data_IF_083757076909
#
_entry.id   IF_083757076909
#
_cell.length_a   1.000
_cell.length_b   1.000
_cell.length_c   1.000
_cell.angle_alpha   90.00
_cell.angle_beta   90.00
_cell.angle_gamma   90.00
#
_symmetry.space_group_name_H-M   'P 1'
#
loop_
_entity.id
_entity.type
_entity.pdbx_description
1 polymer ?
#
# COMPACT_ATOMS: atom_id res chain seq x y z
N UNK A 1 -7.10 -67.79 -15.18
CA UNK A 1 -8.82 -67.91 -15.88
C UNK A 1 -9.60 -68.81 -14.99
N UNK A 2 -11.03 -68.23 -15.00
CA UNK A 2 -11.46 -67.19 -14.49
C UNK A 2 -12.27 -67.44 -13.10
N UNK A 3 -13.35 -66.57 -12.67
CA UNK A 3 -13.94 -66.57 -11.85
C UNK A 3 -14.37 -64.87 -11.73
N UNK A 4 -15.71 -65.03 -11.64
CA UNK A 4 -16.30 -63.89 -11.87
C UNK A 4 -17.85 -63.60 -10.31
N UNK A 5 -17.59 -62.48 -9.95
CA UNK A 5 -19.02 -62.28 -9.40
C UNK A 5 -19.27 -60.96 -8.91
N UNK A 6 -19.76 -60.08 -9.92
CA UNK A 6 -21.31 -59.14 -9.49
C UNK A 6 -20.87 -58.07 -8.60
N UNK A 7 -20.97 -56.76 -8.82
CA UNK A 7 -21.26 -55.53 -8.33
C UNK A 7 -22.86 -55.57 -8.39
N UNK A 8 -23.27 -55.15 -6.73
CA UNK A 8 -24.17 -54.89 -6.51
C UNK A 8 -24.34 -53.35 -6.10
N UNK A 9 -25.34 -52.91 -6.09
CA UNK A 9 -25.69 -51.23 -5.83
C UNK A 9 -25.96 -51.06 -4.68
N UNK A 10 -25.37 -50.12 -3.80
CA UNK A 10 -26.19 -49.10 -2.33
C UNK A 10 -25.71 -48.25 -2.07
N UNK A 11 -26.17 -46.96 -2.17
CA UNK A 11 -25.46 -46.03 -1.38
C UNK A 11 -25.57 -45.46 -0.15
N UNK A 12 -24.68 -44.62 -0.08
CA UNK A 12 -24.46 -44.21 1.62
C UNK A 12 -24.13 -42.63 1.22
N UNK A 13 -24.86 -41.56 2.33
CA UNK A 13 -24.53 -40.75 2.68
C UNK A 13 -23.55 -39.85 2.86
N UNK A 14 -22.95 -38.55 2.27
CA UNK A 14 -22.34 -37.73 2.71
C UNK A 14 -22.38 -36.66 3.67
N UNK A 15 -22.07 -37.13 5.31
CA UNK A 15 -22.39 -36.37 6.26
C UNK A 15 -21.82 -34.82 5.98
N UNK A 16 -21.82 -33.70 5.88
CA UNK A 16 -21.39 -32.75 6.30
C UNK A 16 -20.59 -32.47 8.09
N UNK A 17 -19.07 -32.58 7.74
CA UNK A 17 -18.28 -31.74 9.28
C UNK A 17 -18.36 -30.45 9.14
N UNK A 18 -18.72 -29.74 9.77
CA UNK A 18 -18.47 -28.34 9.71
C UNK A 18 -17.26 -28.34 10.10
N UNK A 19 -16.85 -26.54 9.68
CA UNK A 19 -15.55 -26.10 9.85
C UNK A 19 -15.87 -24.19 10.19
N UNK A 20 -15.65 -24.30 11.45
CA UNK A 20 -15.74 -23.26 12.64
C UNK A 20 -14.84 -21.89 12.05
N UNK A 21 -16.15 -20.89 11.62
CA UNK A 21 -15.57 -20.03 11.18
C UNK A 21 -14.69 -19.46 12.31
N UNK A 22 -13.34 -18.57 12.48
CA UNK A 22 -12.93 -17.84 13.22
C UNK A 22 -13.62 -16.56 13.47
N UNK A 23 -14.40 -15.70 14.34
CA UNK A 23 -14.82 -14.58 13.87
C UNK A 23 -13.07 -13.40 14.39
N UNK A 24 -13.45 -12.81 13.41
CA UNK A 24 -12.53 -11.53 13.06
C UNK A 24 -13.09 -10.41 13.57
N UNK A 25 -12.73 -9.55 14.00
CA UNK A 25 -13.30 -8.49 14.77
C UNK A 25 -13.73 -7.20 13.94
N UNK A 26 -15.47 -7.59 13.56
CA UNK A 26 -15.78 -6.66 12.51
C UNK A 26 -16.20 -4.92 13.40
N UNK A 27 -15.24 -4.40 12.96
CA UNK A 27 -15.26 -2.81 13.26
C UNK A 27 -16.18 -2.58 12.31
N UNK A 28 -17.38 -2.14 12.97
CA UNK A 28 -18.86 -1.18 12.97
C UNK A 28 -18.67 -0.24 11.41
N UNK A 29 -18.03 0.07 10.76
CA UNK A 29 -18.52 0.90 9.85
C UNK A 29 -19.49 1.02 9.28
N UNK A 30 -19.63 2.20 9.26
CA UNK A 30 -20.86 2.82 8.61
C UNK A 30 -21.32 2.07 7.07
N UNK A 31 -22.55 1.39 7.18
CA UNK A 31 -22.66 0.46 6.61
C UNK A 31 -23.72 1.41 5.42
N UNK A 32 -22.86 2.37 4.49
CA UNK A 32 -23.23 3.24 3.44
C UNK A 32 -21.83 3.75 3.01
N UNK A 33 -20.39 3.94 3.18
CA UNK A 33 -19.87 4.29 2.42
C UNK A 33 -18.86 3.54 1.20
N UNK A 34 -18.52 4.72 0.45
CA UNK A 34 -17.63 4.35 -0.33
C UNK A 34 -16.29 4.42 -0.20
N UNK A 35 -15.64 3.25 -0.43
CA UNK A 35 -14.42 3.19 -0.57
C UNK A 35 -13.52 2.95 -1.55
N UNK A 36 -12.54 3.68 -1.83
CA UNK A 36 -11.96 3.52 -3.01
C UNK A 36 -10.48 2.97 -2.60
N UNK A 37 -10.05 1.94 -3.08
CA UNK A 37 -8.73 1.56 -2.80
C UNK A 37 -7.60 2.26 -4.04
N UNK A 38 -7.02 2.64 -3.49
CA UNK A 38 -5.79 2.83 -4.89
C UNK A 38 -3.82 2.12 -4.04
N UNK A 39 -3.97 1.76 -2.96
CA UNK A 39 -3.08 0.91 -2.83
C UNK A 39 -2.83 -0.61 -3.06
N UNK A 40 -1.86 -0.77 -3.67
CA UNK A 40 -2.18 -2.29 -4.25
C UNK A 40 -2.97 -2.63 -5.69
N UNK A 41 -3.71 -1.41 -5.81
CA UNK A 41 -4.62 -1.54 -7.13
C UNK A 41 -5.29 -0.59 -6.88
N UNK A 42 -6.34 -0.63 -8.31
CA UNK A 42 -7.63 0.54 -8.02
C UNK A 42 -8.55 -1.17 -7.96
N UNK A 43 -9.46 -0.74 -6.57
CA UNK A 43 -11.07 -1.28 -6.36
C UNK A 43 -11.57 -0.03 -5.56
N UNK A 44 -13.02 0.17 -6.53
CA UNK A 44 -13.85 0.62 -5.71
C UNK A 44 -15.08 -0.60 -5.19
N UNK A 45 -15.53 0.18 -4.12
CA UNK A 45 -16.55 -0.79 -3.07
C UNK A 45 -17.68 0.41 -2.78
N UNK A 46 -19.06 -0.48 -2.36
CA UNK A 46 -19.85 0.33 -1.78
C UNK A 46 -20.52 -0.97 -1.20
N UNK A 47 -20.88 -0.75 0.32
CA UNK A 47 -21.76 -1.82 0.85
C UNK A 47 -20.24 -3.26 1.21
N UNK A 48 -19.12 -2.97 1.03
CA UNK A 48 -18.35 -3.56 0.96
C UNK A 48 -18.39 -5.14 -0.05
N UNK A 49 -19.58 -4.49 -1.30
CA UNK A 49 -19.13 -4.84 -2.98
C UNK A 49 -17.98 -4.16 -3.55
N UNK A 50 -17.78 -4.63 -4.64
CA UNK A 50 -16.51 -4.40 -5.75
C UNK A 50 -17.62 -3.63 -6.88
N UNK A 51 -17.39 -2.84 -7.53
CA UNK A 51 -18.53 -1.54 -8.25
C UNK A 51 -17.56 -1.44 -9.63
N UNK A 52 -18.09 -2.37 -10.68
CA UNK A 52 -17.56 -2.39 -11.87
C UNK A 52 -17.83 -0.99 -12.29
N UNK A 53 -16.32 -0.38 -13.17
CA UNK A 53 -16.00 0.25 -13.61
C UNK A 53 -15.51 0.96 -15.17
N UNK A 54 -15.67 1.64 -15.90
CA UNK A 54 -14.98 1.74 -17.08
C UNK A 54 -13.39 2.04 -16.38
N UNK A 55 -12.46 1.73 -17.62
CA UNK A 55 -11.32 2.40 -16.99
C UNK A 55 -11.06 3.85 -17.47
N UNK A 56 -11.71 4.80 -18.15
CA UNK A 56 -11.26 5.94 -18.30
C UNK A 56 -12.36 6.65 -17.32
N UNK A 57 -13.38 6.15 -16.28
CA UNK A 57 -13.81 6.14 -14.78
C UNK A 57 -13.26 5.99 -13.39
N UNK A 58 -12.15 4.86 -13.88
CA UNK A 58 -11.23 4.44 -12.65
C UNK A 58 -10.40 5.80 -12.61
N UNK A 59 -9.32 5.69 -13.85
CA UNK A 59 -8.54 6.91 -14.01
C UNK A 59 -9.03 8.32 -13.27
N UNK A 60 -9.95 8.88 -14.17
CA UNK A 60 -10.68 10.02 -13.58
C UNK A 60 -10.93 10.15 -11.96
N UNK A 61 -11.40 8.95 -11.03
CA UNK A 61 -11.25 9.09 -9.97
C UNK A 61 -10.11 8.47 -9.25
N UNK A 62 -9.25 8.04 -9.41
CA UNK A 62 -7.73 8.36 -8.94
C UNK A 62 -7.29 9.41 -8.90
N UNK A 63 -7.09 10.14 -10.15
CA UNK A 63 -6.63 11.96 -10.59
C UNK A 63 -7.34 12.08 -9.84
N UNK A 64 -8.84 12.43 -9.28
CA UNK A 64 -9.26 13.55 -8.31
C UNK A 64 -8.97 13.05 -6.75
N UNK A 65 -8.76 12.00 -6.54
CA UNK A 65 -8.56 11.39 -5.55
C UNK A 65 -6.94 11.96 -4.62
N UNK A 66 -6.07 11.71 -5.82
CA UNK A 66 -4.49 12.01 -5.46
C UNK A 66 -4.14 13.60 -5.77
N UNK A 67 -4.97 14.37 -6.92
CA UNK A 67 -4.22 15.96 -6.99
C UNK A 67 -5.80 16.80 -5.82
N UNK A 68 -6.15 15.93 -5.46
CA UNK A 68 -7.56 16.75 -4.57
C UNK A 68 -8.10 17.55 -5.64
N UNK A 69 -9.16 17.01 -6.43
CA UNK A 69 -9.76 17.58 -7.65
C UNK A 69 -9.00 18.08 -9.15
N UNK A 70 -9.67 18.54 -9.61
CA UNK A 70 -9.33 19.21 -10.72
C UNK A 70 -10.23 19.87 -12.06
N UNK A 71 -9.54 21.13 -13.01
CA UNK A 71 -10.30 21.81 -13.58
C UNK A 71 -10.86 20.37 -14.93
N UNK A 72 -12.00 20.62 -15.59
CA UNK A 72 -12.42 19.37 -16.50
C UNK A 72 -11.73 19.56 -17.66
N UNK A 73 -11.14 20.64 -18.05
CA UNK A 73 -10.37 20.85 -19.48
C UNK A 73 -8.39 19.95 -19.07
N UNK A 74 -8.56 20.31 -18.04
CA UNK A 74 -6.87 20.19 -17.57
C UNK A 74 -7.15 18.25 -17.38
N UNK A 75 -8.47 17.39 -16.56
CA UNK A 75 -8.41 16.61 -16.06
C UNK A 75 -8.42 15.82 -17.29
N UNK A 76 -9.05 16.47 -18.79
CA UNK A 76 -9.64 15.94 -20.14
C UNK A 76 -8.28 15.79 -20.82
N UNK A 77 -7.10 16.77 -20.85
CA UNK A 77 -5.92 16.55 -21.47
C UNK A 77 -4.96 15.66 -20.62
N UNK A 78 -4.95 15.71 -19.49
CA UNK A 78 -3.75 14.37 -18.35
C UNK A 78 -4.53 13.18 -18.78
N UNK A 79 -6.06 13.13 -18.93
CA UNK A 79 -6.52 11.26 -18.94
C UNK A 79 -6.60 10.81 -20.46
N UNK A 80 -6.14 11.59 -21.53
CA UNK A 80 -5.72 11.49 -23.14
C UNK A 80 -5.11 11.99 -23.98
N UNK A 81 -3.72 12.29 -22.87
CA UNK A 81 -2.91 12.91 -23.66
C UNK A 81 -2.85 12.92 -25.01
N UNK A 82 -3.02 11.75 -25.85
CA UNK A 82 -3.03 11.43 -27.07
C UNK A 82 -4.03 11.93 -28.06
N UNK A 83 -5.29 12.40 -27.52
CA UNK A 83 -6.36 12.95 -28.19
C UNK A 83 -6.43 14.46 -28.59
N UNK A 84 -7.34 14.34 -29.61
CA UNK A 84 -7.34 15.81 -29.97
C UNK A 84 -8.40 16.45 -28.82
N UNK A 85 -8.52 17.66 -28.45
CA UNK A 85 -8.80 18.54 -27.35
C UNK A 85 -10.77 18.45 -27.48
N UNK A 86 -11.05 18.14 -28.30
CA UNK A 86 -12.94 17.96 -28.30
C UNK A 86 -13.25 16.65 -28.01
N UNK A 87 -11.79 15.10 -28.57
CA UNK A 87 -11.97 14.17 -28.44
C UNK A 87 -11.85 13.81 -27.08
N UNK A 88 -11.23 14.49 -26.16
CA UNK A 88 -10.33 14.17 -24.85
C UNK A 88 -11.78 14.64 -23.96
N UNK A 89 -12.65 16.17 -24.10
CA UNK A 89 -13.61 16.38 -23.99
C UNK A 89 -14.71 15.51 -23.69
N UNK A 90 -14.83 14.64 -24.79
CA UNK A 90 -15.76 14.22 -25.20
C UNK A 90 -15.87 12.37 -23.94
N UNK A 91 -14.63 12.12 -24.24
CA UNK A 91 -14.12 11.07 -23.36
C UNK A 91 -14.07 11.40 -21.65
N UNK A 92 -13.47 12.07 -21.43
CA UNK A 92 -14.11 13.16 -20.17
C UNK A 92 -15.43 12.90 -19.46
N UNK A 93 -16.55 13.34 -20.48
CA UNK A 93 -17.96 13.94 -20.44
C UNK A 93 -18.51 12.03 -20.00
N UNK A 94 -17.70 11.06 -20.95
CA UNK A 94 -18.67 9.68 -21.16
C UNK A 94 -17.95 8.88 -19.48
N UNK A 95 -16.68 9.25 -19.09
CA UNK A 95 -16.13 8.98 -17.50
C UNK A 95 -16.62 9.45 -16.86
N UNK A 96 -16.83 10.68 -16.86
CA UNK A 96 -17.89 11.19 -15.49
C UNK A 96 -19.47 10.68 -15.66
N UNK A 97 -19.90 10.81 -16.65
CA UNK A 97 -21.22 10.01 -16.86
C UNK A 97 -21.28 8.48 -16.23
N UNK A 98 -20.52 7.90 -16.54
CA UNK A 98 -20.24 6.51 -16.06
C UNK A 98 -20.26 6.46 -14.56
N UNK A 99 -19.22 7.09 -14.36
CA UNK A 99 -18.35 7.38 -12.74
C UNK A 99 -18.99 8.17 -11.57
N UNK A 100 -19.73 8.74 -11.91
CA UNK A 100 -20.53 10.09 -11.20
C UNK A 100 -21.00 9.80 -10.06
N UNK A 101 -21.79 8.87 -10.03
CA UNK A 101 -22.40 7.79 -8.60
C UNK A 101 -22.18 6.52 -8.54
N UNK A 102 -22.20 5.89 -7.44
CA UNK A 102 -22.37 4.56 -7.20
C UNK A 102 -23.81 4.48 -6.21
N UNK A 103 -24.77 3.70 -7.15
CA UNK A 103 -26.06 3.52 -6.27
C UNK A 103 -26.60 5.07 -6.72
N UNK A 104 -27.45 5.52 -5.16
CA UNK A 104 -27.74 6.51 -5.19
C UNK A 104 -26.55 8.03 -4.54
N UNK A 105 -24.94 7.26 -3.98
CA UNK A 105 -24.06 8.13 -3.87
C UNK A 105 -23.74 8.89 -5.05
N UNK A 106 -23.27 10.13 -4.91
CA UNK A 106 -22.23 10.79 -5.67
C UNK A 106 -21.33 10.33 -5.24
N UNK A 107 -20.36 10.14 -6.23
CA UNK A 107 -19.04 9.61 -5.65
C UNK A 107 -17.86 11.63 -6.52
N UNK A 108 -18.68 11.58 -7.60
CA UNK A 108 -17.49 12.99 -8.35
C UNK A 108 -18.46 14.45 -7.96
N UNK A 109 -18.37 15.46 -7.41
CA UNK A 109 -19.25 16.44 -7.27
C UNK A 109 -18.45 17.51 -8.36
N UNK A 110 -18.95 17.83 -9.43
CA UNK A 110 -18.77 18.70 -10.35
C UNK A 110 -19.80 19.96 -10.41
N UNK A 111 -18.76 21.12 -9.79
CA UNK A 111 -19.26 22.78 -9.81
C UNK A 111 -18.62 23.50 -10.94
N UNK A 112 -19.55 23.88 -11.49
CA UNK A 112 -18.99 24.65 -13.05
C UNK A 112 -17.79 23.75 -13.55
N UNK A 113 -16.87 24.59 -13.83
CA UNK A 113 -14.98 24.05 -14.03
C UNK A 113 -14.68 22.89 -13.60
N UNK A 114 -14.95 22.59 -12.34
CA UNK A 114 -14.10 22.49 -11.13
C UNK A 114 -14.71 20.71 -11.10
N UNK A 115 -13.93 19.44 -10.90
CA UNK A 115 -14.18 18.31 -10.34
C UNK A 115 -13.56 18.12 -9.10
N UNK A 116 -14.15 17.47 -8.17
CA UNK A 116 -13.61 16.54 -6.69
C UNK A 116 -14.24 15.43 -6.48
N UNK A 117 -13.72 14.78 -6.26
CA UNK A 117 -14.38 13.66 -5.79
C UNK A 117 -14.93 14.03 -4.18
N UNK A 118 -16.16 12.99 -4.16
CA UNK A 118 -17.00 13.45 -3.32
C UNK A 118 -16.32 13.29 -1.79
N UNK A 119 -16.58 13.92 -0.64
CA UNK A 119 -15.90 13.86 0.53
C UNK A 119 -16.78 12.27 1.65
N UNK A 120 -17.65 12.37 0.62
CA UNK A 120 -18.22 11.00 1.32
C UNK A 120 -17.52 9.41 0.94
N UNK A 121 -16.30 9.59 -0.03
CA UNK A 121 -15.77 8.62 -0.74
C UNK A 121 -14.57 8.58 0.50
N UNK A 122 -14.29 7.35 1.03
CA UNK A 122 -13.20 6.98 2.10
C UNK A 122 -11.67 6.19 0.39
N UNK A 123 -10.58 7.00 0.73
CA UNK A 123 -9.51 6.38 0.03
C UNK A 123 -8.94 5.95 0.76
N UNK A 124 -7.81 4.95 0.14
CA UNK A 124 -7.00 4.19 1.42
C UNK A 124 -5.78 5.05 1.53
N UNK A 125 -5.26 5.59 0.60
CA UNK A 125 -3.85 6.28 0.59
C UNK A 125 -3.94 7.84 1.26
N UNK A 126 -5.05 8.14 1.19
CA UNK A 126 -5.39 9.27 1.72
C UNK A 126 -5.87 9.46 3.94
N UNK A 127 -6.03 8.04 3.84
CA UNK A 127 -6.25 7.61 5.45
C UNK A 127 -4.86 7.33 5.59
N UNK A 128 -4.25 6.80 4.83
CA UNK A 128 -2.37 5.78 5.26
C UNK A 128 -1.93 7.24 5.49
N UNK A 129 -2.27 8.36 4.80
CA UNK A 129 -1.32 9.56 4.61
C UNK A 129 -1.54 10.84 5.85
N UNK A 130 -2.77 10.50 6.33
CA UNK A 130 -3.29 11.27 7.66
C UNK A 130 -2.88 10.55 8.97
N UNK A 131 -2.95 9.09 8.72
CA UNK A 131 -2.19 8.28 9.82
C UNK A 131 -0.91 8.68 9.90
N UNK A 132 -0.03 8.32 8.89
CA UNK A 132 1.49 8.55 9.23
C UNK A 132 1.97 9.91 9.56
N UNK A 133 0.77 10.98 8.85
CA UNK A 133 1.24 12.23 9.53
C UNK A 133 1.01 12.70 11.02
N UNK A 134 0.14 11.92 11.55
CA UNK A 134 -0.74 12.10 13.13
C UNK A 134 0.61 11.36 13.94
N UNK A 135 1.00 10.11 13.12
CA UNK A 135 1.98 9.19 14.09
C UNK A 135 3.10 9.57 14.76
N UNK A 136 3.22 10.78 14.01
CA UNK A 136 4.99 11.76 14.39
C UNK A 136 4.82 12.04 15.66
N UNK A 137 5.73 11.61 16.52
CA UNK A 137 5.63 11.98 17.93
C UNK A 137 4.64 11.56 18.61
N UNK A 138 4.01 10.88 18.65
CA UNK A 138 2.74 10.06 19.27
C UNK A 138 3.17 8.65 19.82
N UNK A 139 2.95 7.76 20.85
CA UNK A 139 2.88 6.93 21.40
C UNK A 139 2.08 5.59 20.42
N UNK A 140 3.64 4.70 20.29
CA UNK A 140 3.16 3.64 19.03
C UNK A 140 1.54 3.14 19.10
N UNK A 141 0.56 3.06 17.95
CA UNK A 141 -0.80 3.10 18.19
C UNK A 141 -0.85 1.35 18.29
N UNK A 142 -1.99 1.24 19.20
CA UNK A 142 -2.97 0.17 19.69
C UNK A 142 -2.49 -1.08 17.76
N UNK A 143 -1.59 -2.01 18.66
CA UNK A 143 -1.61 -3.01 17.70
C UNK A 143 -2.34 -3.38 16.27
N UNK A 144 -3.46 -3.31 16.29
CA UNK A 144 -4.50 -3.43 14.90
C UNK A 144 -4.30 -2.16 14.18
N UNK A 145 -4.33 -1.07 14.63
CA UNK A 145 -4.53 0.15 14.14
C UNK A 145 -2.71 -0.21 13.14
N UNK A 146 -1.54 -0.16 14.22
CA UNK A 146 -0.67 -0.05 13.61
C UNK A 146 -0.35 -1.16 12.15
N UNK A 147 -0.63 -2.75 12.44
CA UNK A 147 -0.80 -3.38 11.26
C UNK A 147 -1.64 -3.08 10.15
N UNK A 148 -2.34 -2.00 10.25
CA UNK A 148 -3.16 -1.55 8.95
C UNK A 148 -2.37 -0.34 8.28
N UNK A 149 -1.73 -0.06 9.10
CA UNK A 149 -0.83 1.40 8.61
C UNK A 149 0.45 0.62 8.04
N UNK A 150 1.09 -0.35 8.50
CA UNK A 150 2.14 -0.88 8.32
C UNK A 150 1.80 -1.05 6.84
N UNK A 151 0.40 -2.28 6.54
CA UNK A 151 -0.18 -3.15 5.32
C UNK A 151 -0.15 -1.33 4.22
N UNK A 152 -0.36 -0.45 4.94
CA UNK A 152 -0.73 0.46 4.00
C UNK A 152 0.60 0.85 3.04
N UNK A 153 1.88 1.39 4.20
CA UNK A 153 2.81 1.91 3.81
C UNK A 153 3.54 1.17 3.03
N UNK A 154 3.43 -0.62 3.25
CA UNK A 154 4.03 -1.68 2.21
C UNK A 154 3.08 -1.78 0.44
N UNK A 155 2.41 -0.65 0.16
CA UNK A 155 1.87 -1.24 -0.78
C UNK A 155 2.15 0.17 -2.19
N UNK A 156 2.32 -0.50 -2.88
CA UNK A 156 2.87 0.12 -4.25
C UNK A 156 1.22 1.67 -4.48
N UNK A 157 1.28 2.43 -5.03
CA UNK A 157 0.42 3.27 -5.16
C UNK A 157 -0.17 2.80 -7.26
N UNK A 158 -1.14 2.20 -7.08
CA UNK A 158 -1.73 1.56 -8.35
C UNK A 158 -0.71 1.41 -9.25
N UNK A 159 -0.06 -0.24 -9.03
CA UNK A 159 0.67 -0.92 -9.55
C UNK A 159 0.33 -1.58 -11.01
N UNK A 160 1.06 -1.06 -12.03
CA UNK A 160 0.57 -1.88 -13.02
C UNK A 160 0.07 -0.79 -14.07
N UNK A 161 -0.20 0.82 -13.53
CA UNK A 161 -0.35 2.04 -14.04
C UNK A 161 0.65 2.54 -14.97
N UNK A 162 0.46 3.08 -15.98
CA UNK A 162 1.75 4.03 -16.80
C UNK A 162 1.16 5.18 -16.87
N UNK A 163 0.25 5.93 -16.67
CA UNK A 163 -0.11 7.41 -16.97
C UNK A 163 1.22 8.20 -16.32
N UNK A 164 1.26 9.29 -17.29
CA UNK A 164 2.89 10.00 -16.34
C UNK A 164 2.43 10.46 -15.43
N UNK A 165 1.18 11.27 -15.45
CA UNK A 165 0.45 12.24 -13.81
C UNK A 165 1.01 11.06 -12.45
N UNK A 166 0.87 9.88 -12.75
CA UNK A 166 0.99 9.05 -12.09
C UNK A 166 2.79 9.15 -11.19
N UNK A 167 3.31 9.51 -11.95
CA UNK A 167 4.48 9.52 -11.74
C UNK A 167 5.16 10.23 -10.71
N UNK A 168 4.53 11.35 -10.72
CA UNK A 168 4.58 12.76 -9.39
C UNK A 168 3.90 12.31 -7.98
N UNK A 169 3.18 11.80 -8.30
CA UNK A 169 2.12 11.09 -7.00
C UNK A 169 2.40 9.79 -6.65
N UNK A 170 2.93 8.59 -6.75
CA UNK A 170 4.04 7.97 -6.49
C UNK A 170 5.34 8.60 -5.90
N UNK A 171 6.15 9.38 -6.63
CA UNK A 171 7.36 10.11 -5.54
C UNK A 171 7.06 10.44 -4.74
N UNK A 172 5.67 11.11 -4.65
CA UNK A 172 5.43 11.78 -3.46
C UNK A 172 5.18 10.78 -2.33
N UNK A 173 4.34 9.57 -2.87
CA UNK A 173 4.02 8.99 -1.73
C UNK A 173 4.94 7.48 -1.40
N UNK A 174 6.22 7.15 -2.12
CA UNK A 174 7.34 7.23 -1.85
C UNK A 174 7.90 8.03 -0.44
N UNK A 175 8.23 9.00 -0.65
CA UNK A 175 8.82 9.95 -0.13
C UNK A 175 7.81 9.88 1.41
N UNK A 176 7.23 10.15 1.68
CA UNK A 176 5.85 9.84 3.10
C UNK A 176 6.03 8.69 3.37
N UNK A 177 5.72 7.01 2.68
CA UNK A 177 6.22 5.83 3.53
C UNK A 177 7.37 5.63 3.70
N UNK A 178 8.17 6.10 3.32
CA UNK A 178 9.86 5.96 3.83
C UNK A 178 10.14 6.21 5.03
N UNK A 179 10.08 7.75 4.90
CA UNK A 179 10.26 8.41 6.19
C UNK A 179 9.66 7.80 7.13
N UNK A 180 8.21 7.75 7.36
CA UNK A 180 7.46 6.98 7.78
C UNK A 180 7.71 5.33 8.47
N UNK A 181 8.07 4.85 7.86
CA UNK A 181 8.32 3.69 7.77
C UNK A 181 10.06 3.49 8.72
N UNK A 182 10.82 4.66 8.61
CA UNK A 182 11.84 4.45 9.31
C UNK A 182 11.81 5.19 11.03
N UNK A 183 10.60 5.92 10.90
CA UNK A 183 11.00 6.69 12.27
C UNK A 183 10.19 5.94 12.89
N UNK A 184 8.96 4.52 12.38
CA UNK A 184 8.61 3.71 12.92
C UNK A 184 9.30 2.51 13.78
N UNK A 185 10.13 2.48 12.83
CA UNK A 185 11.38 1.17 13.06
C UNK A 185 12.13 1.47 14.10
N UNK A 186 12.63 2.97 14.07
CA UNK A 186 13.37 3.61 15.33
C UNK A 186 12.55 3.73 16.34
N UNK A 187 11.25 4.22 16.52
CA UNK A 187 10.42 4.17 17.94
C UNK A 187 10.38 2.71 18.26
N UNK A 188 9.73 1.79 17.42
CA UNK A 188 9.68 0.39 17.95
C UNK A 188 10.95 -0.66 18.75
N UNK A 189 12.46 -0.07 18.09
CA UNK A 189 13.27 -0.21 18.37
C UNK A 189 13.73 0.40 20.02
N UNK A 190 14.25 1.76 19.90
CA UNK A 190 13.59 2.20 21.38
C UNK A 190 12.81 1.82 22.48
N UNK A 191 11.52 1.16 22.19
CA UNK A 191 10.59 0.80 22.75
C UNK A 191 10.56 -1.08 22.93
N UNK A 192 11.87 -1.38 22.62
CA UNK A 192 12.14 -2.58 22.66
C UNK A 192 11.56 -3.37 21.66
N UNK A 193 10.40 -3.46 20.98
CA UNK A 193 9.73 -4.30 20.11
C UNK A 193 10.33 -4.80 18.85
N UNK A 194 11.56 -5.07 18.93
CA UNK A 194 12.16 -5.83 18.29
C UNK A 194 11.69 -6.41 16.55
N UNK A 195 10.55 -7.06 17.09
CA UNK A 195 9.93 -7.90 16.06
C UNK A 195 9.62 -7.02 14.82
N UNK A 196 8.93 -6.01 15.51
CA UNK A 196 7.89 -5.10 14.63
C UNK A 196 8.96 -4.07 14.16
N UNK A 197 9.64 -3.55 14.62
CA UNK A 197 10.68 -2.37 14.12
C UNK A 197 11.41 -3.34 13.02
N UNK A 198 11.63 -4.49 13.10
CA UNK A 198 12.39 -5.71 12.07
C UNK A 198 11.61 -5.56 10.67
N UNK A 199 10.54 -5.80 11.14
CA UNK A 199 8.94 -5.40 9.97
C UNK A 199 9.01 -4.78 9.39
N UNK A 200 9.32 -3.24 10.33
CA UNK A 200 8.85 -1.95 9.57
C UNK A 200 10.09 -1.60 8.78
N UNK A 201 11.33 -1.92 9.23
CA UNK A 201 12.52 -1.37 8.60
C UNK A 201 12.94 -1.91 7.36
N UNK A 202 12.60 -3.95 7.57
CA UNK A 202 12.65 -4.51 6.06
C UNK A 202 11.50 -3.51 4.92
N UNK A 203 10.34 -3.49 5.58
CA UNK A 203 8.90 -2.66 4.45
C UNK A 203 10.21 -1.37 4.09
N UNK A 204 10.87 -0.74 4.82
CA UNK A 204 11.69 0.47 4.18
C UNK A 204 12.34 -0.08 2.90
N UNK A 205 13.14 -1.15 3.12
CA UNK A 205 14.56 -1.44 2.35
C UNK A 205 13.79 -1.91 1.32
N UNK A 206 12.62 -2.64 1.35
CA UNK A 206 11.99 -3.62 -0.04
C UNK A 206 11.36 -2.11 -1.28
N UNK A 207 10.84 -1.26 -0.81
CA UNK A 207 10.86 -0.06 -1.15
C UNK A 207 12.03 0.93 -1.86
N UNK A 208 13.13 1.35 -1.02
CA UNK A 208 14.93 1.25 -1.73
C UNK A 208 15.43 0.88 -0.89
N UNK A 209 16.01 -0.31 -1.98
CA UNK A 209 17.37 -1.27 -1.38
C UNK A 209 18.54 -0.07 -1.52
N UNK A 210 18.88 0.81 -1.19
CA UNK A 210 20.08 1.34 -1.26
C UNK A 210 19.64 2.41 0.04
N UNK A 211 18.66 2.36 0.64
CA UNK A 211 18.62 3.28 1.85
C UNK A 211 18.90 2.79 3.03
N UNK A 212 20.15 3.75 3.47
CA UNK A 212 21.24 3.41 4.60
C UNK A 212 20.41 2.92 5.98
N UNK A 213 19.37 3.99 6.13
CA UNK A 213 19.15 4.43 7.61
C UNK A 213 18.30 3.25 7.60
N UNK A 214 17.52 2.49 6.80
CA UNK A 214 16.76 1.14 6.87
C UNK A 214 17.44 0.09 7.34
N UNK A 215 18.80 0.10 6.26
CA UNK A 215 19.86 -1.00 6.62
C UNK A 215 20.31 -0.63 8.43
N UNK A 216 20.71 0.09 8.41
CA UNK A 216 21.36 0.44 9.57
C UNK A 216 20.69 0.13 11.20
N UNK A 217 18.98 0.31 11.15
CA UNK A 217 18.05 0.03 11.87
C UNK A 217 18.02 -1.28 12.14
N UNK A 218 18.13 -2.24 11.50
CA UNK A 218 18.39 -3.81 10.64
C UNK A 218 19.50 -4.32 11.69
N UNK A 219 20.34 -3.54 11.33
CA UNK A 219 21.93 -3.75 12.06
C UNK A 219 21.29 -3.55 13.66
N UNK A 220 20.83 -1.87 14.47
CA UNK A 220 20.66 -1.83 15.43
C UNK A 220 19.86 -2.64 16.13
N UNK A 221 18.69 -3.49 15.32
CA UNK A 221 18.22 -4.18 15.79
C UNK A 221 19.03 -5.69 16.62
N UNK A 222 19.19 -6.56 15.44
CA UNK A 222 20.28 -7.42 15.61
C UNK A 222 21.46 -7.46 16.59
N UNK A 223 21.93 -5.54 16.61
CA UNK A 223 22.90 -5.64 18.11
C UNK A 223 22.23 -6.11 19.37
N UNK A 224 20.92 -5.13 19.18
CA UNK A 224 20.01 -5.02 20.48
C UNK A 224 19.64 -6.66 21.23
N UNK A 225 19.19 -7.33 20.05
CA UNK A 225 18.86 -8.94 20.31
C UNK A 225 20.10 -9.89 20.57
N UNK A 226 21.63 -9.18 20.77
CA UNK A 226 22.64 -9.66 21.31
C UNK A 226 22.72 -10.45 19.77
N UNK A 227 22.46 -10.71 18.57
CA UNK A 227 22.66 -11.41 17.24
C UNK A 227 23.79 -10.61 16.47
N UNK A 228 25.41 -10.48 16.99
CA UNK A 228 26.08 -9.53 16.20
C UNK A 228 26.42 -10.59 14.75
N UNK A 229 26.57 -11.65 14.95
CA UNK A 229 26.41 -12.16 13.64
C UNK A 229 25.48 -11.93 12.46
N UNK A 230 24.46 -11.82 12.96
CA UNK A 230 23.32 -11.51 12.18
C UNK A 230 23.25 -10.20 11.74
N UNK A 231 23.71 -9.17 12.31
CA UNK A 231 24.04 -7.50 12.32
C UNK A 231 25.68 -7.83 11.18
N UNK A 232 26.39 -8.36 11.52
CA UNK A 232 27.85 -8.59 10.64
C UNK A 232 27.08 -9.24 9.11
N UNK A 233 26.73 -9.95 8.89
CA UNK A 233 25.97 -10.62 7.65
C UNK A 233 24.95 -9.78 7.41
N UNK A 234 24.10 -8.99 7.99
CA UNK A 234 23.13 -8.12 6.81
C UNK A 234 24.06 -6.85 6.72
N UNK A 235 25.40 -6.27 7.41
CA UNK A 235 26.05 -5.31 6.92
C UNK A 235 26.38 -5.86 5.51
N UNK A 236 27.16 -7.44 5.21
CA UNK A 236 28.03 -7.57 4.04
C UNK A 236 26.71 -7.53 3.53
N UNK A 237 25.75 -7.64 3.13
CA UNK A 237 25.27 -8.22 2.13
C UNK A 237 24.24 -6.82 1.81
N UNK A 238 24.14 -5.57 2.64
CA UNK A 238 24.12 -4.55 2.37
C UNK A 238 25.17 -3.49 1.29
N UNK A 239 26.31 -3.96 1.78
CA UNK A 239 27.41 -3.74 1.29
C UNK A 239 27.44 -3.91 -0.31
N UNK A 240 27.28 -5.67 -0.80
CA UNK A 240 26.76 -5.97 -1.85
C UNK A 240 26.38 -5.34 -2.64
N UNK A 241 24.95 -5.14 -2.25
CA UNK A 241 24.19 -4.41 -3.12
C UNK A 241 24.54 -2.82 -2.97
N UNK A 242 24.53 -1.91 -2.34
CA UNK A 242 24.83 -0.61 -2.63
C UNK A 242 26.43 -0.18 -3.66
N UNK A 243 27.47 -1.44 -3.62
CA UNK A 243 28.17 -1.54 -4.60
C UNK A 243 27.95 -1.91 -5.87
N UNK A 244 26.78 -2.95 -5.86
CA UNK A 244 26.27 -3.07 -7.67
C UNK A 244 25.46 -2.05 -7.90
N UNK A 245 24.36 -1.16 -7.30
CA UNK A 245 23.83 -0.55 -7.98
C UNK A 245 24.53 1.34 -8.09
N UNK A 246 25.32 1.43 -7.20
CA UNK A 246 25.95 3.27 -6.91
C UNK A 246 27.50 3.25 -7.24
N UNK A 247 27.87 1.74 -6.97
CA UNK A 247 29.55 1.48 -7.11
C UNK A 247 30.01 2.01 -5.66
N UNK A 248 29.44 2.43 -4.56
CA UNK A 248 30.10 2.96 -3.46
C UNK A 248 30.09 1.99 -2.22
N UNK A 249 30.72 2.55 -1.47
CA UNK A 249 30.43 1.65 -0.58
C UNK A 249 29.60 2.54 0.81
N UNK A 250 29.24 1.68 2.12
CA UNK A 250 28.82 2.00 3.30
C UNK A 250 29.44 3.29 3.70
N UNK A 251 28.44 4.05 4.15
CA UNK A 251 28.89 5.61 5.04
C UNK A 251 29.96 5.46 6.23
N UNK A 252 30.96 6.07 6.86
CA UNK A 252 31.02 6.04 7.82
C UNK A 252 30.78 5.39 9.11
N UNK A 253 29.38 5.73 9.23
CA UNK A 253 28.46 5.64 10.56
C UNK A 253 28.16 4.33 10.25
N UNK A 254 27.82 3.95 9.43
CA UNK A 254 27.22 2.51 9.26
C UNK A 254 28.61 1.40 9.60
N UNK A 255 29.84 1.92 8.75
CA UNK A 255 31.30 0.95 8.47
C UNK A 255 31.38 1.20 10.39
N UNK A 256 31.68 2.17 10.85
CA UNK A 256 31.48 1.83 12.32
C UNK A 256 30.72 1.08 13.52
N UNK A 257 29.11 1.25 12.81
CA UNK A 257 28.55 0.18 13.91
C UNK A 257 28.79 -1.58 13.42
N UNK A 258 29.37 -2.03 11.96
CA UNK A 258 29.86 -3.04 11.49
C UNK A 258 31.18 -3.67 12.57
N UNK A 259 32.74 -2.32 12.73
CA UNK A 259 33.67 -2.15 13.01
C UNK A 259 33.46 -2.69 14.84
N UNK A 260 32.24 -2.24 16.03
CA UNK A 260 32.24 -2.59 16.93
C UNK A 260 32.15 -3.28 17.54
N UNK A 261 31.34 -4.61 16.21
CA UNK A 261 30.69 -6.15 16.30
C UNK A 261 32.13 -6.80 16.42
N UNK A 262 33.36 -6.50 15.72
CA UNK A 262 34.18 -7.67 15.41
C UNK A 262 35.46 -7.41 16.54
N UNK A 263 35.33 -6.42 17.73
CA UNK A 263 36.02 -6.37 18.68
C UNK A 263 37.16 -5.53 18.72
N UNK A 264 37.43 -4.78 17.79
CA UNK A 264 38.74 -3.79 17.56
C UNK A 264 38.41 -2.11 18.37
#
# INVERSE_FOLDING_TARGET
>A
MPLDSRIGSRGTRILRATGTAERGVVMAASDNAVQLALLGGFLLSHHGRPVALSSGAQRLLALLALQNGAHRAAAATQLWPDSPPSRAAANLRSALWRGRRVGAQPLIDAAGPRLRLSPAARVDVLEIREQATRGLGEPIPPRGEFDTLLNGLSRDLLPGWTEDWLLLERERWDQIRLHTLEELAQHLLLAGNHLLALQTALAAIAIEPIRETAHRTVMEIHIAEGNAASALKHYQRYRTVLHRELGVTPSPLMAELARTLLGD
#
